data_IF_215551016219
#
_entry.id   IF_215551016219
#
_cell.length_a   1.000
_cell.length_b   1.000
_cell.length_c   1.000
_cell.angle_alpha   90.00
_cell.angle_beta   90.00
_cell.angle_gamma   90.00
#
_symmetry.space_group_name_H-M   'P 1'
#
loop_
_entity.id
_entity.type
_entity.pdbx_description
1 polymer ?
#
# COMPACT_ATOMS: atom_id res chain seq x y z
N UNK A 1 35.32 -31.11 -34.55
CA UNK A 1 35.33 -29.74 -33.71
C UNK A 1 33.50 -29.75 -33.51
N UNK A 2 33.33 -29.96 -31.86
CA UNK A 2 31.95 -29.74 -31.43
C UNK A 2 31.49 -28.52 -31.08
N UNK A 3 30.40 -28.06 -31.70
CA UNK A 3 29.82 -27.09 -31.51
C UNK A 3 29.46 -26.84 -29.71
N UNK A 4 29.64 -25.97 -29.10
CA UNK A 4 29.18 -25.60 -27.87
C UNK A 4 27.42 -25.74 -27.90
N UNK A 5 27.37 -26.37 -27.20
CA UNK A 5 25.74 -26.35 -26.50
C UNK A 5 24.90 -24.75 -25.98
N UNK A 6 25.08 -23.83 -26.84
CA UNK A 6 24.43 -22.76 -26.07
C UNK A 6 23.35 -22.80 -25.17
N UNK A 7 22.25 -23.31 -25.41
CA UNK A 7 21.41 -23.95 -24.69
C UNK A 7 20.98 -23.45 -23.05
N UNK A 8 22.35 -24.20 -22.57
CA UNK A 8 22.79 -23.76 -21.07
C UNK A 8 22.90 -22.62 -20.06
N UNK A 9 23.39 -21.94 -21.23
CA UNK A 9 24.32 -20.41 -20.61
C UNK A 9 22.77 -19.27 -20.34
N UNK A 10 21.71 -19.51 -20.08
CA UNK A 10 20.25 -19.10 -19.60
C UNK A 10 20.50 -17.63 -20.05
N UNK A 11 20.62 -17.72 -21.26
CA UNK A 11 20.35 -16.01 -21.77
C UNK A 11 19.44 -16.14 -22.94
N UNK A 12 18.06 -15.70 -22.64
CA UNK A 12 17.51 -14.72 -24.04
C UNK A 12 17.86 -14.03 -25.55
N UNK A 13 18.42 -14.13 -26.46
CA UNK A 13 19.13 -13.92 -27.41
C UNK A 13 17.55 -13.02 -28.31
N UNK A 14 17.52 -11.84 -28.31
CA UNK A 14 16.45 -11.49 -29.67
C UNK A 14 17.04 -10.44 -30.33
N UNK A 15 16.26 -10.89 -31.87
CA UNK A 15 16.80 -9.79 -33.10
C UNK A 15 16.10 -8.53 -32.87
N UNK A 16 16.94 -7.23 -32.55
CA UNK A 16 16.23 -6.18 -32.29
C UNK A 16 16.32 -5.21 -34.16
N UNK A 17 17.17 -6.21 -34.85
CA UNK A 17 17.66 -4.77 -36.24
C UNK A 17 17.36 -6.08 -37.61
N UNK A 18 18.63 -5.43 -38.39
CA UNK A 18 18.80 -6.30 -39.65
C UNK A 18 20.16 -6.98 -39.50
N UNK A 19 21.23 -6.33 -38.76
CA UNK A 19 22.47 -6.94 -38.09
C UNK A 19 22.46 -6.57 -36.41
N UNK A 20 21.66 -6.50 -35.98
CA UNK A 20 21.74 -5.99 -34.28
C UNK A 20 20.82 -7.25 -33.42
N UNK A 21 21.79 -8.09 -32.74
CA UNK A 21 21.02 -9.07 -31.63
C UNK A 21 21.43 -8.58 -29.86
N UNK A 22 20.29 -8.68 -29.68
CA UNK A 22 20.25 -8.54 -28.23
C UNK A 22 20.54 -9.33 -27.55
N UNK A 23 21.53 -9.99 -26.65
CA UNK A 23 21.48 -10.74 -25.36
C UNK A 23 21.09 -10.72 -24.05
N UNK A 24 19.81 -10.89 -23.43
CA UNK A 24 19.19 -10.86 -22.03
C UNK A 24 19.54 -11.90 -21.01
N UNK A 25 19.81 -11.39 -20.41
CA UNK A 25 19.89 -12.38 -19.01
C UNK A 25 18.62 -13.57 -19.12
N UNK A 26 18.15 -14.55 -19.48
CA UNK A 26 16.72 -15.32 -19.34
C UNK A 26 16.32 -15.44 -17.82
N UNK A 27 16.81 -15.57 -17.08
CA UNK A 27 16.15 -15.58 -15.55
C UNK A 27 15.95 -14.17 -15.29
N UNK A 28 16.42 -13.12 -15.44
CA UNK A 28 15.90 -11.81 -14.96
C UNK A 28 14.82 -11.12 -15.58
N UNK A 29 14.45 -11.88 -16.85
CA UNK A 29 13.38 -10.93 -17.37
C UNK A 29 12.19 -11.44 -16.98
N UNK A 30 12.51 -12.71 -16.99
CA UNK A 30 10.89 -13.84 -16.61
C UNK A 30 11.08 -14.11 -15.22
N UNK A 31 11.90 -14.15 -14.26
CA UNK A 31 11.78 -14.32 -12.57
C UNK A 31 11.35 -13.29 -12.20
N UNK A 32 11.98 -12.30 -11.96
CA UNK A 32 11.44 -11.23 -11.42
C UNK A 32 9.82 -10.69 -11.47
N UNK A 33 9.45 -11.18 -12.88
CA UNK A 33 7.99 -10.94 -13.13
C UNK A 33 6.74 -12.01 -12.88
N UNK A 34 7.67 -13.26 -12.56
CA UNK A 34 6.82 -14.00 -11.67
C UNK A 34 6.73 -14.13 -10.09
N UNK A 35 7.93 -13.20 -9.40
CA UNK A 35 8.37 -13.05 -8.28
C UNK A 35 7.60 -11.74 -8.24
N UNK A 36 7.12 -11.22 -8.53
CA UNK A 36 6.38 -9.95 -8.30
C UNK A 36 4.62 -10.52 -7.75
N UNK A 37 4.75 -11.26 -9.07
CA UNK A 37 3.16 -11.98 -8.77
C UNK A 37 3.14 -12.30 -7.89
N UNK A 38 3.99 -13.43 -6.98
CA UNK A 38 3.75 -13.96 -6.07
C UNK A 38 3.92 -13.83 -4.69
N UNK A 39 4.23 -12.41 -4.92
CA UNK A 39 4.57 -10.95 -3.62
C UNK A 39 3.16 -10.38 -3.72
N UNK A 40 2.38 -10.23 -5.14
CA UNK A 40 1.35 -9.48 -4.75
C UNK A 40 -0.49 -10.44 -3.90
N UNK A 41 0.27 -12.30 -4.83
CA UNK A 41 -0.47 -12.89 -4.02
C UNK A 41 -0.44 -13.18 -2.74
N UNK A 42 0.84 -13.42 -2.41
CA UNK A 42 1.04 -13.39 -0.48
C UNK A 42 0.26 -12.61 0.49
N UNK A 43 0.79 -11.53 -0.46
CA UNK A 43 -0.08 -9.87 0.56
C UNK A 43 -1.27 -10.52 0.30
N UNK A 44 -2.33 -10.72 -0.76
CA UNK A 44 -3.55 -10.43 -0.63
C UNK A 44 -3.94 -11.77 0.38
N UNK A 45 -3.42 -13.08 0.37
CA UNK A 45 -3.58 -14.15 1.33
C UNK A 45 -3.84 -14.15 2.53
N UNK A 46 -2.66 -13.00 2.94
CA UNK A 46 -2.14 -12.84 4.37
C UNK A 46 -3.35 -11.99 4.77
N UNK A 47 -3.54 -10.55 4.16
CA UNK A 47 -4.64 -9.67 4.50
C UNK A 47 -6.08 -10.49 4.30
N UNK A 48 -6.63 -11.00 3.32
CA UNK A 48 -7.60 -12.28 3.74
C UNK A 48 -7.66 -12.76 4.59
N UNK A 49 -6.87 -13.91 5.60
CA UNK A 49 -6.41 -14.52 6.27
C UNK A 49 -6.80 -13.80 7.64
N UNK A 50 -6.22 -12.76 7.56
CA UNK A 50 -6.32 -11.31 8.63
C UNK A 50 -7.83 -11.43 9.07
N UNK A 51 -8.58 -11.08 7.50
CA UNK A 51 -9.88 -10.66 7.80
C UNK A 51 -11.25 -11.53 7.98
N UNK A 52 -10.11 -12.80 7.70
CA UNK A 52 -11.25 -14.00 8.38
C UNK A 52 -11.51 -14.38 9.46
N UNK A 53 -10.29 -14.04 10.43
CA UNK A 53 -9.96 -14.15 11.74
C UNK A 53 -10.58 -13.48 12.28
N UNK A 54 -10.95 -12.37 12.39
CA UNK A 54 -11.56 -10.78 12.69
C UNK A 54 -13.21 -11.41 12.11
N UNK A 55 -13.53 -11.79 11.52
CA UNK A 55 -15.08 -11.97 11.10
C UNK A 55 -15.60 -10.55 10.29
N UNK A 56 -14.44 -9.92 9.78
CA UNK A 56 -14.81 -8.62 9.37
C UNK A 56 -14.93 -9.09 7.55
N UNK A 57 -15.55 -8.11 7.20
CA UNK A 57 -15.26 -8.20 5.33
C UNK A 57 -14.14 -8.31 5.11
N UNK A 58 -14.22 -8.57 4.17
CA UNK A 58 -12.87 -8.79 3.03
C UNK A 58 -12.43 -7.23 2.88
N UNK A 59 -10.85 -7.06 3.07
CA UNK A 59 -10.60 -5.13 2.44
C UNK A 59 -11.38 -4.38 3.14
N UNK A 60 -12.28 -4.39 3.91
CA UNK A 60 -12.92 -3.25 4.71
C UNK A 60 -12.66 -2.19 5.38
N UNK A 61 -11.13 -2.85 6.40
CA UNK A 61 -10.33 -2.14 6.98
C UNK A 61 -9.59 -0.97 5.97
N UNK A 62 -9.18 -1.77 4.84
CA UNK A 62 -8.04 -0.82 3.71
C UNK A 62 -9.55 0.49 3.05
N UNK A 63 -10.19 -0.53 2.90
CA UNK A 63 -11.61 0.67 2.01
C UNK A 63 -11.56 1.92 2.89
N UNK A 64 -12.06 1.20 4.46
CA UNK A 64 -12.04 2.72 5.61
C UNK A 64 -11.26 3.38 5.45
N UNK A 65 -9.85 2.84 5.58
CA UNK A 65 -8.52 3.79 6.15
C UNK A 65 -8.10 5.00 4.36
N UNK A 66 -8.71 4.04 2.91
CA UNK A 66 -8.47 5.06 2.32
C UNK A 66 -9.71 5.78 2.31
N UNK A 67 -10.95 5.93 2.94
CA UNK A 67 -12.07 6.90 2.48
C UNK A 67 -11.73 7.67 3.92
N UNK A 68 -10.99 6.98 5.19
CA UNK A 68 -10.65 8.31 6.12
C UNK A 68 -9.85 8.84 5.87
N UNK A 69 -8.68 8.44 4.83
CA UNK A 69 -7.70 9.78 4.15
C UNK A 69 -8.10 10.47 2.91
N UNK A 70 -8.99 10.04 1.98
CA UNK A 70 -10.05 10.94 1.07
C UNK A 70 -10.77 11.95 1.76
N UNK A 71 -11.75 11.87 2.87
CA UNK A 71 -12.29 12.46 4.07
C UNK A 71 -11.13 13.47 4.25
N UNK A 72 -10.35 13.43 4.92
CA UNK A 72 -9.66 13.89 5.47
C UNK A 72 -8.71 15.25 5.13
N UNK A 73 -8.58 14.40 3.48
CA UNK A 73 -7.63 15.06 2.44
C UNK A 73 -8.64 16.09 1.61
N UNK A 74 -10.14 15.98 1.31
CA UNK A 74 -10.70 16.83 0.43
C UNK A 74 -12.05 17.63 1.46
N UNK A 75 -12.38 16.66 2.66
CA UNK A 75 -13.36 17.09 3.68
C UNK A 75 -13.26 17.89 5.15
N UNK A 76 -11.73 18.45 5.01
CA UNK A 76 -10.77 18.47 6.04
C UNK A 76 -11.67 19.16 7.53
N UNK A 77 -12.54 20.09 6.61
CA UNK A 77 -13.52 20.97 7.46
C UNK A 77 -14.36 20.08 7.86
N UNK A 78 -15.03 18.95 7.77
CA UNK A 78 -16.24 18.20 8.26
C UNK A 78 -15.28 17.60 9.61
N UNK A 79 -14.45 17.50 9.76
CA UNK A 79 -13.77 16.71 10.68
C UNK A 79 -12.91 17.76 11.79
N UNK A 80 -12.68 19.04 11.44
CA UNK A 80 -11.59 20.10 11.97
C UNK A 80 -12.77 20.63 12.70
N UNK A 81 -13.53 21.20 12.07
CA UNK A 81 -14.93 21.78 12.68
C UNK A 81 -15.94 21.38 13.92
N UNK A 82 -16.06 19.96 14.30
CA UNK A 82 -16.47 19.39 15.44
C UNK A 82 -15.60 19.19 15.99
N UNK A 83 -14.62 18.79 16.15
CA UNK A 83 -13.00 19.05 17.08
C UNK A 83 -13.34 20.53 17.03
N UNK A 84 -12.99 21.16 17.19
CA UNK A 84 -13.14 22.66 17.29
C UNK A 84 -14.08 23.01 18.30
N UNK A 85 -15.48 22.59 17.73
CA UNK A 85 -16.48 22.78 18.74
C UNK A 85 -16.15 21.85 19.54
N UNK A 86 -16.18 21.08 20.17
CA UNK A 86 -15.79 20.17 21.01
C UNK A 86 -14.80 20.50 22.09
N UNK A 87 -13.74 21.06 21.39
CA UNK A 87 -12.74 21.97 22.57
C UNK A 87 -13.00 23.37 23.14
N UNK A 88 -13.83 24.16 22.09
CA UNK A 88 -14.59 25.25 22.54
C UNK A 88 -15.66 25.15 24.26
N UNK A 89 -16.45 23.92 23.35
CA UNK A 89 -17.22 23.20 24.70
C UNK A 89 -16.58 22.97 25.95
N UNK A 90 -15.30 22.41 26.18
CA UNK A 90 -14.62 22.07 27.30
C UNK A 90 -13.92 23.16 27.73
N UNK A 91 -13.54 23.95 27.11
CA UNK A 91 -13.14 25.34 27.82
C UNK A 91 -13.95 26.23 27.76
N UNK A 92 -15.10 26.47 27.48
CA UNK A 92 -16.25 27.18 28.11
C UNK A 92 -16.97 26.71 29.22
N UNK A 93 -17.62 25.62 29.48
CA UNK A 93 -18.26 24.36 30.45
C UNK A 93 -17.33 25.05 31.75
N UNK A 94 -18.79 25.65 32.99
CA UNK A 94 -18.23 26.30 34.10
C UNK A 94 -17.47 25.11 34.71
N UNK A 95 -17.50 24.51 34.99
CA UNK A 95 -16.95 22.82 35.56
C UNK A 95 -15.39 22.88 35.49
N UNK A 96 -15.39 22.82 33.75
CA UNK A 96 -13.72 22.60 33.53
C UNK A 96 -13.28 23.92 33.57
N UNK A 97 -13.58 24.93 33.76
CA UNK A 97 -12.83 26.16 34.03
C UNK A 97 -12.72 26.28 35.70
N UNK A 98 -13.85 25.51 36.79
CA UNK A 98 -13.39 25.52 37.71
C UNK A 98 -11.71 24.62 38.13
N UNK A 99 -12.06 23.05 37.21
CA UNK A 99 -11.13 22.44 37.60
C UNK A 99 -9.55 22.85 36.70
N UNK A 100 -9.50 23.22 35.72
CA UNK A 100 -8.72 23.99 34.53
C UNK A 100 -8.16 25.16 34.85
N UNK A 101 -9.18 25.93 35.15
CA UNK A 101 -9.33 27.73 34.99
C UNK A 101 -7.96 28.35 35.70
N UNK A 102 -6.29 28.40 35.11
CA UNK A 102 -5.59 28.96 35.53
C UNK A 102 -5.62 30.53 36.27
N UNK A 103 -5.90 30.21 37.07
CA UNK A 103 -6.02 30.95 38.12
C UNK A 103 -4.72 32.18 37.76
N UNK A 104 -4.94 33.55 37.57
CA UNK A 104 -4.58 34.49 36.90
C UNK A 104 -3.68 35.29 38.56
#
# INVERSE_FOLDING_TARGET
MQKPDYKELGFSIRKCGKDEIEIRLSTFDGYIRGFIRVIFVGILLINTHFDLNHNIPLFSQEINSIKKDFNRAFYADEIVTPLYDDYVKFFTDPETIELFGRKK
#
